data_IF_323607960278
#
_entry.id   IF_323607960278
#
_cell.length_a   1.000
_cell.length_b   1.000
_cell.length_c   1.000
_cell.angle_alpha   90.00
_cell.angle_beta   90.00
_cell.angle_gamma   90.00
#
_symmetry.space_group_name_H-M   'P 1'
#
loop_
_entity.id
_entity.type
_entity.pdbx_description
1 polymer ?
#
# COMPACT_ATOMS: atom_id res chain seq x y z
N UNK A 1 5.89 4.89 11.26
CA UNK A 1 4.70 3.93 12.23
C UNK A 1 5.57 2.92 12.10
N UNK A 2 6.21 2.17 11.08
CA UNK A 2 6.69 0.55 11.11
C UNK A 2 8.20 0.73 10.42
N UNK A 3 8.55 0.76 9.48
CA UNK A 3 9.99 0.52 8.89
C UNK A 3 10.78 1.58 9.72
N UNK A 4 10.28 2.66 10.18
CA UNK A 4 11.37 3.67 10.53
C UNK A 4 11.41 3.09 12.16
N UNK A 5 10.51 2.78 12.75
CA UNK A 5 10.56 2.38 14.08
C UNK A 5 11.48 1.46 14.33
N UNK A 6 11.71 0.00 13.55
CA UNK A 6 12.45 -1.14 13.32
C UNK A 6 13.93 -0.55 13.16
N UNK A 7 14.35 0.26 11.87
CA UNK A 7 15.59 0.74 11.86
C UNK A 7 16.26 1.72 13.01
N UNK A 8 15.33 2.46 13.41
CA UNK A 8 15.70 3.07 14.35
C UNK A 8 16.40 2.61 16.11
N UNK A 9 15.23 1.18 16.36
CA UNK A 9 16.16 0.71 16.87
C UNK A 9 17.17 -0.41 16.55
N UNK A 10 17.34 -1.03 15.74
CA UNK A 10 18.84 -1.57 14.96
C UNK A 10 19.66 -0.51 14.58
N UNK A 11 19.48 0.92 14.82
CA UNK A 11 20.86 1.74 14.83
C UNK A 11 20.89 1.81 16.07
N UNK A 12 20.18 1.73 17.14
CA UNK A 12 20.29 1.87 18.73
C UNK A 12 21.34 1.07 18.91
N UNK A 13 20.75 -0.36 18.76
CA UNK A 13 22.23 -1.68 19.27
C UNK A 13 23.63 -1.06 17.97
N UNK A 14 23.52 -1.05 17.00
CA UNK A 14 24.99 -1.00 16.19
C UNK A 14 25.52 -0.31 16.67
N UNK A 15 25.00 1.19 17.25
CA UNK A 15 25.88 2.25 17.52
C UNK A 15 26.28 1.87 19.40
N UNK A 16 25.21 1.17 19.80
CA UNK A 16 25.71 0.23 21.22
C UNK A 16 27.13 -0.47 21.59
N UNK A 17 27.59 -1.01 20.70
CA UNK A 17 28.77 -1.72 20.83
C UNK A 17 29.28 -1.88 19.13
N UNK A 18 29.88 -0.92 19.10
CA UNK A 18 30.31 -1.27 17.52
C UNK A 18 31.73 -1.43 17.20
N UNK A 19 32.41 -2.15 17.93
CA UNK A 19 33.29 -3.31 18.35
C UNK A 19 32.53 -4.69 17.47
N UNK A 20 32.01 -5.30 18.20
CA UNK A 20 30.68 -6.41 17.70
C UNK A 20 30.07 -5.86 16.29
N UNK A 21 29.33 -4.86 16.42
CA UNK A 21 28.46 -4.71 15.17
C UNK A 21 28.71 -3.61 13.81
N UNK A 22 29.76 -3.25 14.36
CA UNK A 22 30.60 -2.07 13.28
C UNK A 22 31.75 -3.30 12.30
N UNK A 23 32.00 -2.19 10.94
CA UNK A 23 33.26 -3.02 10.29
C UNK A 23 34.37 -3.18 10.66
N UNK A 24 35.36 -3.84 10.74
CA UNK A 24 35.09 -5.19 9.83
C UNK A 24 34.46 -6.10 10.64
N UNK A 25 33.91 -6.12 11.39
CA UNK A 25 32.99 -7.44 12.54
C UNK A 25 31.84 -8.03 11.56
N UNK A 26 31.05 -6.90 11.61
CA UNK A 26 30.17 -6.90 10.37
C UNK A 26 29.38 -5.78 9.49
N UNK A 27 29.80 -6.12 8.55
CA UNK A 27 29.26 -5.49 7.33
C UNK A 27 27.91 -5.61 6.89
N UNK A 28 26.86 -4.35 7.29
CA UNK A 28 25.28 -4.32 7.30
C UNK A 28 24.67 -3.63 6.12
N UNK A 29 23.58 -3.67 5.45
CA UNK A 29 23.01 -3.15 4.70
C UNK A 29 21.54 -3.06 4.81
N UNK A 30 21.19 -1.25 5.01
CA UNK A 30 19.88 -1.39 5.72
C UNK A 30 19.26 -1.07 3.50
N UNK A 31 17.64 -1.64 3.67
CA UNK A 31 17.04 -1.46 2.79
C UNK A 31 15.67 -0.63 3.08
N UNK A 32 15.55 0.54 3.21
CA UNK A 32 14.57 1.51 3.89
C UNK A 32 13.66 1.44 3.16
N UNK A 33 12.96 1.06 2.11
CA UNK A 33 12.02 0.56 1.29
C UNK A 33 12.01 0.11 -0.40
N UNK A 34 10.96 -0.40 -0.66
CA UNK A 34 10.90 -1.32 -1.73
C UNK A 34 9.47 -1.01 -2.94
N UNK A 35 8.43 -0.32 -2.41
CA UNK A 35 7.30 -0.50 -2.78
C UNK A 35 7.52 -0.07 -4.38
N UNK A 36 8.47 0.30 -4.98
CA UNK A 36 8.80 0.77 -6.54
C UNK A 36 9.28 -0.55 -7.14
N UNK A 37 10.31 -1.74 -6.25
CA UNK A 37 10.91 -2.84 -6.82
C UNK A 37 9.87 -3.20 -8.35
N UNK A 38 10.24 -3.70 -9.10
CA UNK A 38 9.71 -4.50 -10.47
C UNK A 38 9.09 -5.76 -10.19
N UNK A 39 9.83 -6.14 -9.61
CA UNK A 39 9.47 -7.54 -9.29
C UNK A 39 8.27 -7.77 -8.11
N UNK A 40 8.23 -6.80 -7.17
CA UNK A 40 7.25 -6.80 -6.10
C UNK A 40 5.63 -6.43 -7.25
N UNK A 41 5.74 -4.71 -7.95
CA UNK A 41 5.19 -4.32 -8.85
C UNK A 41 4.39 -5.49 -9.75
N UNK A 42 5.43 -6.33 -10.02
CA UNK A 42 4.63 -6.97 -11.23
C UNK A 42 4.17 -8.29 -10.64
N UNK A 43 4.11 -9.19 -9.54
CA UNK A 43 3.61 -9.49 -8.83
C UNK A 43 2.28 -9.33 -8.02
N UNK A 44 2.06 -8.29 -7.87
CA UNK A 44 0.87 -7.64 -7.09
C UNK A 44 0.27 -7.24 -8.36
N UNK A 45 0.26 -6.55 -9.54
CA UNK A 45 -0.58 -6.88 -10.61
C UNK A 45 -0.70 -7.87 -11.05
N UNK A 46 0.03 -9.15 -11.27
CA UNK A 46 -0.46 -10.25 -11.69
C UNK A 46 -1.36 -10.83 -11.01
N UNK A 47 -1.59 -10.41 -9.88
CA UNK A 47 -2.66 -11.66 -9.02
C UNK A 47 -4.02 -10.46 -9.08
N UNK A 48 -3.76 -9.63 -9.33
CA UNK A 48 -5.19 -8.30 -9.55
C UNK A 48 -5.63 -8.84 -10.83
N UNK A 49 -4.63 -9.12 -11.79
CA UNK A 49 -5.11 -9.29 -13.25
C UNK A 49 -5.74 -11.07 -13.42
N UNK A 50 -5.41 -11.39 -12.55
CA UNK A 50 -6.06 -12.61 -12.34
C UNK A 50 -7.27 -12.78 -12.06
N UNK A 51 -7.71 -11.84 -11.23
CA UNK A 51 -9.15 -11.62 -10.30
C UNK A 51 -9.72 -10.85 -11.78
N UNK A 52 -9.25 -9.80 -12.11
CA UNK A 52 -9.91 -8.98 -13.41
C UNK A 52 -10.15 -9.61 -14.81
N UNK A 53 -9.63 -10.57 -14.77
CA UNK A 53 -9.86 -11.87 -16.28
C UNK A 53 -10.80 -12.73 -15.81
N UNK A 54 -11.13 -13.03 -14.50
CA UNK A 54 -11.90 -13.92 -13.79
C UNK A 54 -13.54 -13.18 -14.24
N UNK A 55 -13.64 -11.97 -14.74
CA UNK A 55 -15.02 -11.11 -14.87
C UNK A 55 -15.38 -12.17 -16.36
N UNK A 56 -16.75 -11.84 -16.62
CA UNK A 56 -17.30 -12.31 -18.21
C UNK A 56 -17.06 -10.87 -18.81
N UNK A 57 -17.57 -11.50 -19.96
CA UNK A 57 -17.18 -10.09 -20.86
C UNK A 57 -18.51 -9.18 -20.80
N UNK A 58 -19.45 -9.27 -20.30
CA UNK A 58 -20.63 -8.99 -19.82
C UNK A 58 -20.33 -8.05 -18.74
N UNK A 59 -19.83 -8.76 -17.06
CA UNK A 59 -19.27 -7.98 -16.39
C UNK A 59 -18.46 -7.06 -16.47
N UNK A 60 -17.23 -7.11 -17.71
CA UNK A 60 -16.24 -6.03 -18.27
C UNK A 60 -17.13 -4.76 -18.58
N UNK A 61 -18.19 -5.21 -19.59
CA UNK A 61 -18.76 -4.03 -20.13
C UNK A 61 -19.99 -3.39 -19.26
N UNK A 62 -20.01 -3.88 -17.99
CA UNK A 62 -20.96 -3.15 -16.92
C UNK A 62 -19.62 -2.18 -15.45
N UNK A 63 -18.39 -2.41 -16.55
CA UNK A 63 -17.26 -1.76 -15.58
C UNK A 63 -16.14 -2.79 -14.14
N UNK A 64 -15.37 -3.14 -13.90
CA UNK A 64 -14.05 -3.54 -13.12
C UNK A 64 -13.72 -2.59 -12.55
N UNK A 65 -13.79 -2.48 -11.21
CA UNK A 65 -13.55 -1.23 -10.41
C UNK A 65 -12.06 -2.76 -9.52
N UNK A 66 -10.67 -1.64 -9.33
CA UNK A 66 -9.95 -2.01 -7.70
C UNK A 66 -9.67 -1.37 -6.58
N UNK A 67 -10.15 -1.60 -5.69
CA UNK A 67 -9.81 -1.43 -4.59
C UNK A 67 -8.57 -1.81 -3.52
N UNK A 68 -7.65 -0.61 -4.08
CA UNK A 68 -6.27 -0.64 -3.12
C UNK A 68 -6.36 -0.43 -1.33
N UNK A 69 -6.65 -1.29 -0.59
CA UNK A 69 -6.90 -0.97 0.62
C UNK A 69 -6.00 -0.95 1.42
N UNK A 70 -5.17 0.05 2.28
CA UNK A 70 -3.55 0.40 2.79
C UNK A 70 -4.05 0.10 4.35
N UNK A 71 -3.69 -0.01 5.29
CA UNK A 71 -3.94 0.73 6.49
C UNK A 71 -3.19 1.63 7.05
N UNK A 72 -4.23 2.87 7.63
CA UNK A 72 -4.24 3.59 7.78
C UNK A 72 -3.10 4.65 8.68
N UNK A 73 -2.96 5.69 8.69
CA UNK A 73 -1.93 6.15 9.66
C UNK A 73 -2.52 7.21 10.13
N UNK A 74 -2.47 7.70 11.42
CA UNK A 74 -2.99 9.17 11.54
C UNK A 74 -2.32 9.85 10.94
N UNK A 75 -3.40 11.04 10.19
CA UNK A 75 -2.87 12.72 9.81
C UNK A 75 -1.21 12.90 10.04
N UNK A 76 -1.10 13.29 11.57
CA UNK A 76 -0.41 13.65 12.11
C UNK A 76 0.83 13.07 11.86
N UNK A 77 1.01 11.87 11.98
CA UNK A 77 2.40 11.39 11.23
C UNK A 77 2.45 11.90 9.82
N UNK A 78 2.13 11.85 8.88
CA UNK A 78 2.27 12.19 7.49
C UNK A 78 2.35 13.99 7.46
N UNK A 79 1.66 14.74 8.04
CA UNK A 79 2.28 15.96 8.59
C UNK A 79 3.37 15.87 8.65
N UNK A 80 3.86 15.42 9.44
CA UNK A 80 4.99 15.06 10.32
C UNK A 80 6.04 14.54 9.50
N UNK A 81 5.92 14.60 8.09
CA UNK A 81 6.85 14.04 7.01
C UNK A 81 6.85 12.31 7.10
N UNK A 82 6.32 11.57 7.45
CA UNK A 82 6.15 10.15 7.02
C UNK A 82 5.77 9.72 5.83
N UNK A 83 6.52 9.36 5.01
CA UNK A 83 6.55 8.98 3.61
C UNK A 83 5.63 8.24 3.37
N UNK A 84 4.75 7.51 4.49
CA UNK A 84 4.12 6.22 3.84
C UNK A 84 2.84 6.28 2.37
N UNK A 85 2.39 8.08 3.06
CA UNK A 85 0.90 7.98 1.80
C UNK A 85 1.32 8.27 0.29
N UNK A 86 2.49 8.93 0.31
CA UNK A 86 2.81 9.11 -0.93
C UNK A 86 3.84 8.04 -1.63
N UNK A 87 4.83 6.94 -0.62
CA UNK A 87 4.69 5.59 -0.96
C UNK A 87 3.71 4.64 -1.63
N UNK A 88 2.39 4.92 -0.46
CA UNK A 88 1.55 3.67 -1.53
C UNK A 88 1.02 4.53 -2.51
N UNK A 89 0.54 5.96 -2.57
CA UNK A 89 0.29 6.58 -3.59
C UNK A 89 1.00 5.80 -4.86
N UNK A 90 1.90 6.26 -5.20
CA UNK A 90 3.24 5.91 -5.57
C UNK A 90 3.12 5.07 -6.17
N UNK A 91 3.36 3.39 -5.36
CA UNK A 91 3.17 1.89 -5.32
C UNK A 91 1.82 1.68 -6.66
N UNK A 92 0.87 2.35 -6.34
CA UNK A 92 -0.29 1.81 -6.11
C UNK A 92 -0.60 2.65 -8.13
N UNK A 93 -0.43 4.02 -8.37
CA UNK A 93 0.54 4.20 -9.59
C UNK A 93 0.71 3.65 -10.61
N UNK A 94 1.74 2.94 -10.24
CA UNK A 94 2.79 2.17 -10.91
C UNK A 94 1.80 0.85 -10.77
N UNK A 95 1.08 0.04 -10.38
CA UNK A 95 0.75 -0.83 -10.32
C UNK A 95 -0.30 -0.83 -11.36
N UNK A 96 -1.37 0.35 -11.25
CA UNK A 96 -2.13 0.59 -11.98
C UNK A 96 -2.07 1.25 -13.64
N UNK A 97 -0.87 1.42 -14.10
CA UNK A 97 -0.22 1.68 -15.26
C UNK A 97 0.06 0.60 -16.21
N UNK A 98 -0.23 -0.52 -15.54
CA UNK A 98 -0.43 -2.04 -16.28
C UNK A 98 -2.03 -2.91 -16.15
N UNK A 99 -2.84 -2.37 -15.81
CA UNK A 99 -3.74 -2.71 -15.98
C UNK A 99 -4.72 -2.35 -16.91
N UNK A 100 -5.96 -2.80 -17.87
CA UNK A 100 -7.00 -2.25 -19.26
C UNK A 100 -7.20 -0.79 -18.25
N UNK A 101 -7.60 -0.33 -20.12
CA UNK A 101 -8.18 1.37 -19.98
C UNK A 101 -9.79 0.91 -18.91
N UNK A 102 -10.24 0.29 -19.31
CA UNK A 102 -11.43 -0.59 -18.65
C UNK A 102 -11.83 -0.39 -17.10
N UNK A 103 -10.73 -0.75 -16.50
CA UNK A 103 -10.43 -0.77 -14.95
C UNK A 103 -10.08 -0.14 -14.30
N UNK A 104 -11.26 0.44 -13.34
CA UNK A 104 -11.02 2.22 -12.40
C UNK A 104 -10.43 1.80 -11.38
N UNK A 105 -9.65 2.52 -10.73
CA UNK A 105 -8.55 2.01 -9.60
C UNK A 105 -9.25 2.99 -8.69
N UNK A 106 -8.81 2.74 -7.36
CA UNK A 106 -8.95 3.53 -6.21
C UNK A 106 -8.10 2.97 -5.16
N UNK A 107 -8.35 3.98 -4.40
CA UNK A 107 -7.30 3.91 -3.02
C UNK A 107 -8.11 4.34 -1.77
N UNK A 108 -7.76 3.65 -0.85
CA UNK A 108 -8.84 3.61 0.38
C UNK A 108 -7.54 3.25 2.05
N UNK A 109 -8.06 3.88 2.82
CA UNK A 109 -7.25 3.81 4.23
C UNK A 109 -8.11 2.83 5.29
N UNK A 110 -7.80 1.74 6.27
CA UNK A 110 -8.41 0.70 7.00
C UNK A 110 -7.91 1.25 8.00
N UNK A 111 -8.80 0.67 9.00
CA UNK A 111 -8.57 0.02 10.42
C UNK A 111 -7.78 1.58 11.17
N UNK A 112 -8.74 2.71 11.59
CA UNK A 112 -8.75 3.42 12.20
C UNK A 112 -9.35 3.15 13.17
N UNK A 113 -8.19 3.87 14.80
CA UNK A 113 -9.20 3.43 15.62
C UNK A 113 -8.82 4.57 16.85
N UNK A 114 -9.96 4.99 17.37
CA UNK A 114 -10.22 6.10 18.36
C UNK A 114 -10.62 7.59 18.03
N UNK A 115 -10.56 9.04 18.62
CA UNK A 115 -11.46 10.02 18.09
C UNK A 115 -10.57 10.57 17.19
N UNK A 116 -9.02 10.62 17.10
CA UNK A 116 -8.10 11.04 16.06
C UNK A 116 -7.84 10.94 14.77
N UNK A 117 -7.62 11.83 13.77
CA UNK A 117 -7.72 11.68 12.51
C UNK A 117 -6.63 11.31 11.80
N UNK A 118 -6.90 10.48 10.72
CA UNK A 118 -6.50 9.44 9.98
C UNK A 118 -6.52 9.69 8.51
N UNK A 119 -5.62 9.16 8.01
CA UNK A 119 -6.07 9.03 6.25
C UNK A 119 -6.79 9.02 5.85
N UNK A 120 -7.23 9.28 4.77
CA UNK A 120 -8.29 8.92 4.27
C UNK A 120 -8.39 9.01 2.44
N UNK A 121 -9.15 8.38 1.44
CA UNK A 121 -10.71 8.06 2.23
C UNK A 121 -10.72 6.88 3.04
N UNK A 122 -11.48 6.82 4.29
CA UNK A 122 -12.01 5.78 4.68
C UNK A 122 -12.14 4.39 3.61
N UNK A 123 -11.53 3.54 3.74
CA UNK A 123 -12.55 1.69 2.87
C UNK A 123 -13.81 1.62 3.31
N UNK A 124 -13.98 1.87 4.48
CA UNK A 124 -15.88 1.54 4.63
C UNK A 124 -16.79 2.63 3.62
N UNK A 125 -16.19 3.92 4.18
CA UNK A 125 -16.62 5.10 3.14
C UNK A 125 -16.68 5.23 1.92
N UNK A 126 -15.30 4.27 1.00
CA UNK A 126 -15.47 4.35 -0.02
C UNK A 126 -16.17 2.95 -0.75
N UNK A 127 -16.75 1.93 0.37
CA UNK A 127 -17.30 1.11 -0.21
C UNK A 127 -18.37 1.51 -0.56
N UNK A 128 -19.28 2.62 0.73
CA UNK A 128 -20.50 2.56 0.52
C UNK A 128 -20.76 3.63 -0.57
N UNK A 129 -19.94 4.80 -0.90
CA UNK A 129 -19.69 5.35 -2.19
C UNK A 129 -19.92 4.56 -3.53
N UNK A 130 -18.75 3.79 -3.59
CA UNK A 130 -19.20 2.76 -4.90
C UNK A 130 -20.25 1.98 -4.80
N UNK A 131 -20.32 1.67 -3.86
CA UNK A 131 -21.94 0.81 -4.16
C UNK A 131 -23.23 1.59 -4.12
N UNK A 132 -23.60 3.06 -3.47
CA UNK A 132 -24.14 4.12 -3.63
C UNK A 132 -24.42 4.41 -5.28
N UNK A 133 -23.31 4.11 -6.40
CA UNK A 133 -22.47 4.53 -7.84
C UNK A 133 -23.26 3.41 -8.46
N UNK A 134 -23.81 2.26 -7.89
CA UNK A 134 -24.31 0.92 -8.69
C UNK A 134 -23.63 0.38 -9.19
N UNK A 135 -21.78 0.33 -8.70
CA UNK A 135 -20.82 -0.52 -8.81
C UNK A 135 -20.86 -2.08 -8.35
N UNK A 136 -20.92 -2.81 -9.22
CA UNK A 136 -21.15 -4.63 -9.17
C UNK A 136 -19.72 -5.14 -9.08
N UNK A 137 -19.06 -5.05 -10.34
CA UNK A 137 -17.79 -5.03 -10.06
C UNK A 137 -16.57 -4.87 -9.32
N UNK A 138 -16.10 -5.51 -8.42
CA UNK A 138 -15.04 -4.61 -7.26
C UNK A 138 -13.65 -6.08 -6.98
N UNK A 139 -12.64 -5.44 -7.34
CA UNK A 139 -11.42 -6.26 -7.08
C UNK A 139 -11.39 -5.56 -5.38
N UNK A 140 -10.76 -6.19 -3.87
CA UNK A 140 -10.20 -5.43 -3.29
C UNK A 140 -9.05 -6.19 -2.72
N UNK A 141 -7.96 -5.20 -2.90
CA UNK A 141 -6.31 -5.53 -2.70
C UNK A 141 -5.91 -4.77 -1.36
N UNK A 142 -5.13 -5.54 -0.48
CA UNK A 142 -4.97 -5.61 0.73
C UNK A 142 -3.20 -5.03 0.28
N UNK A 143 -2.85 -3.69 0.07
CA UNK A 143 -1.74 -3.50 -0.39
C UNK A 143 -0.17 -3.14 0.52
N UNK A 144 -0.62 -2.91 1.60
CA UNK A 144 0.18 -2.27 2.91
C UNK A 144 0.92 -3.22 3.47
N UNK A 145 0.57 -4.93 3.41
CA UNK A 145 0.94 -6.02 4.32
C UNK A 145 1.23 -7.06 3.08
N UNK A 146 2.52 -7.32 3.22
CA UNK A 146 2.92 -8.65 2.13
C UNK A 146 3.48 -9.85 3.22
#
# INVERSE_FOLDING_TARGET
STSGSSLRALQKIFYSDPETWGPPALQHTVVPYWYQRAGYLSSVRRIVQTEIDAYTEEQRKEGVHVLFSAHGVPKSYVDAGDPYEAQIEKCVELIAKGFPDDVRVHLSYQSRVGPIEWLRPYTDDKLRELGAQGVKNLVAVPISFV
#
